data_IF_908049579709
#
_entry.id   IF_908049579709
#
_cell.length_a   1.000
_cell.length_b   1.000
_cell.length_c   1.000
_cell.angle_alpha   90.00
_cell.angle_beta   90.00
_cell.angle_gamma   90.00
#
_symmetry.space_group_name_H-M   'P 1'
#
loop_
_entity.id
_entity.type
_entity.pdbx_description
1 polymer ?
#
# COMPACT_ATOMS: atom_id res chain seq x y z
N UNK A 1 4.46 -24.30 -17.08
CA UNK A 1 3.76 -23.66 -18.29
C UNK A 1 3.54 -22.07 -17.67
N UNK A 2 3.13 -22.54 -16.39
CA UNK A 2 2.43 -21.07 -15.84
C UNK A 2 2.84 -20.19 -14.83
N UNK A 3 4.20 -20.71 -14.25
CA UNK A 3 4.89 -19.74 -13.54
C UNK A 3 5.95 -18.57 -14.45
N UNK A 4 5.87 -19.22 -15.86
CA UNK A 4 6.29 -18.39 -17.28
C UNK A 4 5.48 -17.33 -17.21
N UNK A 5 4.16 -17.61 -17.44
CA UNK A 5 3.38 -16.52 -17.49
C UNK A 5 2.71 -15.85 -16.52
N UNK A 6 2.40 -16.09 -14.91
CA UNK A 6 2.67 -15.19 -13.77
C UNK A 6 3.84 -14.35 -13.81
N UNK A 7 5.04 -14.57 -14.35
CA UNK A 7 6.50 -13.93 -14.24
C UNK A 7 6.11 -12.64 -15.47
N UNK A 8 5.67 -12.87 -16.24
CA UNK A 8 5.45 -12.28 -17.88
C UNK A 8 4.05 -11.12 -17.05
N UNK A 9 3.75 -11.47 -16.73
CA UNK A 9 2.20 -10.54 -16.39
C UNK A 9 2.51 -9.32 -15.76
N UNK A 10 3.51 -10.30 -14.52
CA UNK A 10 4.10 -9.25 -13.06
C UNK A 10 4.74 -8.23 -14.13
N UNK A 11 5.85 -8.51 -15.06
CA UNK A 11 6.56 -7.85 -15.69
C UNK A 11 5.66 -6.73 -16.87
N UNK A 12 5.01 -7.33 -17.41
CA UNK A 12 4.38 -6.49 -18.02
C UNK A 12 3.15 -5.56 -17.39
N UNK A 13 2.75 -5.89 -16.79
CA UNK A 13 2.01 -5.05 -15.52
C UNK A 13 3.05 -3.79 -15.13
N UNK A 14 4.09 -4.45 -14.05
CA UNK A 14 4.67 -3.54 -13.61
C UNK A 14 5.22 -2.22 -15.05
N UNK A 15 6.02 -2.98 -16.09
CA UNK A 15 6.20 -1.60 -17.08
C UNK A 15 4.98 -1.08 -17.70
N UNK A 16 4.19 -0.90 -17.48
CA UNK A 16 2.69 -0.37 -17.89
C UNK A 16 2.92 0.99 -17.04
N UNK A 17 2.65 0.41 -15.65
CA UNK A 17 2.82 0.89 -14.20
C UNK A 17 3.76 2.27 -13.92
N UNK A 18 5.26 1.75 -14.38
CA UNK A 18 6.01 2.61 -14.45
C UNK A 18 6.04 3.71 -15.98
N UNK A 19 5.33 3.52 -16.77
CA UNK A 19 5.39 4.09 -17.99
C UNK A 19 4.67 5.52 -17.71
N UNK A 20 3.12 4.75 -16.97
CA UNK A 20 2.39 5.72 -16.24
C UNK A 20 2.53 6.72 -14.89
N UNK A 21 3.89 6.18 -14.58
CA UNK A 21 4.15 6.88 -13.30
C UNK A 21 4.57 8.52 -13.15
N UNK A 22 3.62 9.22 -12.27
CA UNK A 22 4.13 10.61 -12.46
C UNK A 22 5.05 11.09 -11.29
N UNK A 23 5.96 11.82 -10.24
CA UNK A 23 6.60 11.92 -9.41
C UNK A 23 5.74 12.37 -8.88
N UNK A 24 5.90 12.24 -7.27
CA UNK A 24 5.43 11.97 -6.00
C UNK A 24 5.95 13.34 -5.79
N UNK A 25 4.96 14.59 -6.02
CA UNK A 25 4.48 15.88 -5.39
C UNK A 25 5.02 15.97 -3.69
N UNK A 26 4.73 15.01 -3.24
CA UNK A 26 4.37 15.39 -1.80
C UNK A 26 5.60 14.99 -1.43
N UNK A 27 6.20 13.78 -1.31
CA UNK A 27 7.64 13.52 -1.11
C UNK A 27 8.74 14.28 -1.41
N UNK A 28 8.73 15.21 -2.63
CA UNK A 28 9.10 15.82 -3.22
C UNK A 28 9.40 16.82 -2.15
N UNK A 29 8.37 17.19 -2.01
CA UNK A 29 8.10 18.98 -0.74
C UNK A 29 8.88 18.17 0.55
N UNK A 30 8.58 16.72 0.98
CA UNK A 30 9.00 16.36 2.24
C UNK A 30 10.66 16.35 1.96
N UNK A 31 11.12 15.98 1.17
CA UNK A 31 12.78 15.68 1.02
C UNK A 31 13.16 17.43 1.21
N UNK A 32 12.38 17.74 1.12
CA UNK A 32 13.15 19.76 1.05
C UNK A 32 12.97 20.52 2.10
N UNK A 33 12.23 19.77 3.20
CA UNK A 33 11.68 20.31 4.41
C UNK A 33 10.71 21.07 4.24
N UNK A 34 10.30 20.80 2.95
CA UNK A 34 9.08 22.31 2.98
C UNK A 34 7.68 22.17 3.15
N UNK A 35 7.30 20.73 3.46
CA UNK A 35 5.89 19.95 3.74
C UNK A 35 5.30 20.44 5.14
N UNK A 36 4.26 21.16 5.44
CA UNK A 36 3.97 21.94 6.66
C UNK A 36 3.34 20.23 7.39
N UNK A 37 3.63 20.35 9.00
CA UNK A 37 3.04 19.75 9.51
C UNK A 37 1.93 19.05 9.93
N UNK A 38 0.78 20.09 9.03
CA UNK A 38 -0.40 19.51 9.01
C UNK A 38 -0.12 18.64 8.49
N UNK A 39 0.53 18.57 7.18
CA UNK A 39 0.10 17.60 5.96
C UNK A 39 0.69 16.03 6.43
N UNK A 40 1.58 16.15 7.52
CA UNK A 40 2.08 15.06 7.92
C UNK A 40 1.04 14.39 9.11
N UNK A 41 0.59 15.25 9.61
CA UNK A 41 -0.96 14.58 10.42
C UNK A 41 -2.07 14.27 9.42
N UNK A 42 -2.13 14.65 8.51
CA UNK A 42 -2.85 14.76 7.54
C UNK A 42 -2.24 12.47 6.77
N UNK A 43 -1.05 12.92 6.86
CA UNK A 43 -0.57 10.99 6.03
C UNK A 43 -1.48 10.61 7.34
N UNK A 44 -0.84 10.79 9.04
CA UNK A 44 -1.20 9.81 9.70
C UNK A 44 -2.99 9.17 10.33
N UNK A 45 -3.47 10.38 9.61
CA UNK A 45 -4.76 10.16 10.02
C UNK A 45 -5.60 9.31 8.66
N UNK A 46 -4.82 9.27 7.19
CA UNK A 46 -5.47 8.88 6.27
C UNK A 46 -4.77 7.43 6.42
N UNK A 47 -3.73 7.41 7.03
CA UNK A 47 -3.04 5.41 7.00
C UNK A 47 -3.84 5.00 8.01
N UNK A 48 -4.12 5.46 9.05
CA UNK A 48 -4.62 5.01 10.36
C UNK A 48 -5.99 4.07 9.68
N UNK A 49 -6.62 4.81 8.63
CA UNK A 49 -7.74 4.62 8.11
C UNK A 49 -7.51 3.25 7.15
N UNK A 50 -6.55 3.64 5.97
CA UNK A 50 -6.08 2.92 5.16
C UNK A 50 -5.63 0.94 5.40
N UNK A 51 -4.68 1.37 6.72
CA UNK A 51 -3.83 0.47 7.03
C UNK A 51 -4.98 -0.71 8.18
N UNK A 52 -5.71 0.19 8.47
CA UNK A 52 -7.17 -0.55 9.24
C UNK A 52 -8.50 -1.24 8.20
N UNK A 53 -8.32 -0.87 7.40
CA UNK A 53 -9.20 -1.36 6.07
C UNK A 53 -8.34 -2.20 5.52
N UNK A 54 -7.47 -2.41 4.75
CA UNK A 54 -6.41 -3.12 4.33
C UNK A 54 -6.36 -4.55 5.24
N UNK A 55 -5.97 -4.63 6.42
CA UNK A 55 -6.02 -5.77 7.44
C UNK A 55 -7.54 -6.31 7.41
N UNK A 56 -8.44 -5.56 7.49
CA UNK A 56 -9.61 -6.53 7.19
C UNK A 56 -9.92 -6.91 5.90
N UNK A 57 -9.55 -6.62 5.25
CA UNK A 57 -9.46 -6.95 3.57
C UNK A 57 -8.32 -7.81 3.25
N UNK A 58 -7.76 -7.79 3.69
CA UNK A 58 -6.47 -9.21 3.63
C UNK A 58 -7.28 -10.09 3.99
N UNK A 59 -7.65 -10.30 5.80
CA UNK A 59 -8.18 -11.35 6.16
C UNK A 59 -9.36 -11.79 5.63
N UNK A 60 -10.26 -10.92 5.27
CA UNK A 60 -11.20 -11.58 4.27
C UNK A 60 -10.83 -12.33 2.89
N UNK A 61 -9.58 -12.07 2.49
CA UNK A 61 -9.33 -12.73 0.94
C UNK A 61 -8.71 -14.16 1.90
N UNK A 62 -8.05 -14.11 2.45
CA UNK A 62 -7.70 -15.14 3.41
C UNK A 62 -8.59 -15.78 3.67
N UNK A 63 -9.91 -15.30 4.64
CA UNK A 63 -11.00 -16.54 4.96
C UNK A 63 -11.75 -16.82 3.37
N UNK A 64 -11.61 -16.27 2.16
CA UNK A 64 -12.48 -16.31 1.03
C UNK A 64 -11.81 -17.13 0.22
N UNK A 65 -10.33 -17.67 0.58
CA UNK A 65 -9.61 -18.62 -0.15
C UNK A 65 -8.90 -19.76 0.77
N UNK A 66 -9.52 -20.39 1.65
CA UNK A 66 -8.76 -21.06 2.74
C UNK A 66 -8.17 -21.78 2.09
N UNK A 67 -8.18 -23.07 1.17
CA UNK A 67 -7.49 -23.89 0.82
C UNK A 67 -6.04 -24.20 -0.22
N UNK A 68 -5.29 -22.56 -0.27
CA UNK A 68 -4.05 -22.40 -1.28
C UNK A 68 -3.47 -21.40 -0.70
N UNK A 69 -2.03 -21.19 -1.65
CA UNK A 69 -0.92 -20.93 -1.32
C UNK A 69 -1.83 -18.92 -0.93
N UNK A 70 -2.70 -18.70 -1.22
CA UNK A 70 -3.77 -16.96 -1.36
C UNK A 70 -4.04 -17.09 0.32
N UNK A 71 -4.26 -18.10 0.92
CA UNK A 71 -4.54 -17.93 2.58
C UNK A 71 -3.16 -17.52 2.90
N UNK A 72 -1.97 -18.17 2.82
CA UNK A 72 -0.81 -17.53 3.56
C UNK A 72 -0.77 -16.27 3.23
N UNK A 73 -0.47 -16.26 2.13
CA UNK A 73 -0.16 -14.39 1.48
C UNK A 73 -0.94 -13.57 2.30
N UNK A 74 -2.34 -13.50 2.28
CA UNK A 74 -3.26 -13.21 2.64
C UNK A 74 -3.26 -12.57 4.21
N UNK A 75 -3.10 -13.89 4.58
CA UNK A 75 -2.90 -14.04 6.25
C UNK A 75 -1.57 -12.97 6.58
N UNK A 76 -0.58 -13.34 5.96
CA UNK A 76 0.61 -12.44 5.97
C UNK A 76 0.63 -11.01 6.26
N UNK A 77 0.12 -10.48 4.80
CA UNK A 77 -0.39 -9.48 4.63
C UNK A 77 -0.86 -8.71 5.95
N UNK A 78 -2.42 -9.71 6.38
CA UNK A 78 -3.13 -9.01 7.10
C UNK A 78 -2.62 -9.16 8.68
N UNK A 79 -1.81 -9.83 9.00
CA UNK A 79 -0.35 -9.54 10.00
C UNK A 79 0.75 -8.59 9.80
N UNK A 80 1.14 -7.96 8.61
CA UNK A 80 2.11 -7.30 8.49
C UNK A 80 0.81 -5.65 9.14
N UNK A 81 0.02 -5.57 8.23
CA UNK A 81 -0.86 -4.21 8.57
C UNK A 81 -1.34 -4.29 10.29
N UNK A 82 -1.21 -5.30 10.74
CA UNK A 82 -1.38 -5.17 12.04
C UNK A 82 0.13 -4.73 12.94
N UNK A 83 1.17 -4.93 12.64
CA UNK A 83 2.21 -4.16 13.30
C UNK A 83 2.49 -3.35 12.87
N UNK A 84 1.86 -2.72 11.36
CA UNK A 84 1.79 -1.18 10.95
C UNK A 84 1.46 -0.61 11.75
N UNK A 85 0.17 -0.52 12.11
CA UNK A 85 -0.91 -0.18 12.72
C UNK A 85 -0.01 0.41 14.37
N UNK A 86 0.74 -0.50 14.82
CA UNK A 86 1.48 0.08 16.24
C UNK A 86 2.34 0.54 15.78
N UNK A 87 3.65 0.67 14.59
CA UNK A 87 4.42 1.67 14.62
C UNK A 87 3.82 3.02 13.78
N UNK A 88 2.74 2.95 13.29
CA UNK A 88 1.93 4.22 12.67
C UNK A 88 1.23 5.30 14.36
N UNK A 89 1.96 4.61 15.13
CA UNK A 89 0.93 5.11 16.65
C UNK A 89 2.14 6.00 17.13
N UNK A 90 3.30 5.43 16.41
CA UNK A 90 4.65 6.03 17.17
C UNK A 90 4.92 7.39 16.48
N UNK A 91 4.44 7.19 14.78
CA UNK A 91 4.60 8.59 14.08
C UNK A 91 3.70 9.50 14.48
N UNK A 92 2.56 9.42 14.59
CA UNK A 92 1.26 9.81 14.98
C UNK A 92 1.84 10.59 16.74
N UNK A 93 2.35 9.64 17.44
CA UNK A 93 2.77 10.17 18.82
C UNK A 93 3.64 11.61 18.98
N UNK A 94 5.00 11.35 17.44
CA UNK A 94 5.56 12.43 17.44
C UNK A 94 5.34 13.52 16.77
N UNK A 95 4.02 13.84 15.77
CA UNK A 95 3.10 14.70 15.51
C UNK A 95 1.92 15.29 16.60
N UNK A 96 2.24 14.61 18.17
CA UNK A 96 1.12 15.23 18.91
C UNK A 96 0.30 15.00 18.91
N UNK A 97 -0.31 13.14 18.34
CA UNK A 97 -1.64 12.76 17.71
C UNK A 97 -1.47 11.61 18.90
N UNK A 98 -2.60 11.36 19.54
CA UNK A 98 -3.11 10.06 20.21
C UNK A 98 -4.12 9.38 18.85
N UNK A 99 -4.12 8.15 19.49
CA UNK A 99 -5.49 7.32 18.87
C UNK A 99 -6.74 7.63 18.69
N UNK A 100 -7.34 8.12 20.13
CA UNK A 100 -8.19 9.23 20.37
C UNK A 100 -8.52 9.96 18.97
N UNK A 101 -7.96 10.98 18.58
CA UNK A 101 -7.30 11.81 17.58
C UNK A 101 -7.40 11.19 16.28
N UNK A 102 -6.88 10.22 15.77
CA UNK A 102 -6.95 9.37 14.62
C UNK A 102 -8.22 8.86 14.34
N UNK A 103 -8.74 8.42 15.44
CA UNK A 103 -9.92 7.97 15.17
C UNK A 103 -11.07 8.97 15.09
N UNK A 104 -10.98 9.78 15.45
CA UNK A 104 -11.55 11.30 15.24
C UNK A 104 -11.43 11.90 14.20
N UNK A 105 -10.30 11.34 13.43
CA UNK A 105 -9.94 11.71 11.98
C UNK A 105 -10.89 11.85 11.05
N UNK A 106 -11.51 13.23 9.85
CA UNK A 106 -12.25 13.12 9.15
C UNK A 106 -11.01 13.14 7.83
N UNK A 107 -11.46 11.87 7.47
CA UNK A 107 -10.68 11.58 5.67
C UNK A 107 -11.31 12.12 5.29
N UNK A 108 -10.27 12.60 3.47
CA UNK A 108 -10.79 13.12 2.49
C UNK A 108 -11.29 12.12 1.47
N UNK A 109 -12.08 12.44 1.06
CA UNK A 109 -12.35 11.22 0.16
C UNK A 109 -12.10 10.63 -0.79
N UNK A 110 -11.03 11.63 -1.63
CA UNK A 110 -10.27 10.40 -2.61
C UNK A 110 -9.28 9.98 -2.07
N UNK A 111 -9.18 10.11 -1.05
CA UNK A 111 -7.11 9.48 0.01
C UNK A 111 -7.93 8.37 0.05
N UNK A 112 -9.29 8.26 0.34
CA UNK A 112 -9.81 6.24 0.86
C UNK A 112 -10.56 5.85 -0.43
N UNK A 113 -10.35 6.48 -1.46
CA UNK A 113 -10.45 5.44 -2.88
C UNK A 113 -9.28 4.05 -2.75
N UNK A 114 -8.47 4.53 -2.61
CA UNK A 114 -7.53 3.13 -2.40
C UNK A 114 -8.06 1.94 -1.63
N UNK A 115 -8.23 2.49 -0.18
CA UNK A 115 -9.06 1.60 0.57
C UNK A 115 -9.79 1.00 0.43
N UNK A 116 -10.82 1.31 -0.24
CA UNK A 116 -12.47 1.23 -0.72
C UNK A 116 -12.49 0.07 -1.47
N UNK A 117 -11.76 0.76 -2.49
CA UNK A 117 -11.39 -0.48 -4.10
C UNK A 117 -11.06 -1.76 -3.31
N UNK A 118 -9.75 -1.56 -2.69
CA UNK A 118 -9.40 -2.99 -2.30
C UNK A 118 -9.98 -3.85 -1.37
N UNK A 119 -10.57 -3.15 -0.56
CA UNK A 119 -11.96 -4.11 0.01
C UNK A 119 -13.31 -4.38 -0.99
N UNK A 120 -13.77 -3.64 -1.82
CA UNK A 120 -14.26 -4.16 -3.12
C UNK A 120 -13.58 -5.34 -4.11
N UNK A 121 -12.35 -5.41 -4.45
CA UNK A 121 -11.92 -6.37 -5.10
C UNK A 121 -11.80 -7.74 -3.70
N UNK A 122 -10.96 -7.42 -2.19
CA UNK A 122 -11.34 -8.28 -1.09
C UNK A 122 -12.91 -8.98 -1.20
N UNK A 123 -13.72 -8.21 -1.44
CA UNK A 123 -15.33 -9.00 -1.40
C UNK A 123 -15.96 -9.81 -2.69
N UNK A 124 -15.02 -9.20 -3.81
CA UNK A 124 -15.74 -9.64 -5.05
C UNK A 124 -15.59 -9.90 -6.09
N UNK A 125 -13.93 -9.36 -5.79
CA UNK A 125 -12.83 -9.77 -6.77
C UNK A 125 -11.76 -11.16 -6.76
N UNK A 126 -11.30 -11.45 -7.42
CA UNK A 126 -9.97 -12.91 -7.19
C UNK A 126 -9.07 -12.86 -6.56
N UNK A 127 -8.38 -13.47 -5.98
CA UNK A 127 -7.23 -13.81 -5.41
C UNK A 127 -5.77 -13.51 -6.06
N UNK A 128 -6.06 -13.75 -7.50
CA UNK A 128 -4.99 -13.26 -8.32
C UNK A 128 -5.10 -11.53 -8.72
N UNK A 129 -6.02 -11.02 -8.59
CA UNK A 129 -6.48 -9.10 -9.09
C UNK A 129 -5.55 -8.57 -8.18
N UNK A 130 -6.03 -9.30 -6.59
CA UNK A 130 -5.35 -8.26 -5.80
C UNK A 130 -3.93 -9.19 -5.31
N UNK A 131 -3.41 -10.21 -5.73
CA UNK A 131 -1.77 -10.42 -5.62
C UNK A 131 -1.29 -9.60 -6.87
N UNK A 132 -1.90 -9.50 -7.87
CA UNK A 132 -1.05 -9.26 -8.96
C UNK A 132 -0.93 -7.33 -8.58
N UNK A 133 -1.93 -6.51 -7.92
CA UNK A 133 -2.02 -5.54 -7.75
C UNK A 133 -1.02 -5.09 -6.75
N UNK A 134 -0.87 -6.07 -5.26
CA UNK A 134 -0.09 -6.18 -4.06
C UNK A 134 1.30 -5.86 -4.77
N UNK A 135 1.85 -6.72 -5.66
CA UNK A 135 3.13 -7.22 -6.14
C UNK A 135 3.45 -6.35 -7.23
N UNK A 136 2.36 -5.88 -8.02
CA UNK A 136 3.17 -4.79 -9.20
C UNK A 136 3.15 -3.46 -8.46
N UNK A 137 2.40 -3.04 -7.17
CA UNK A 137 2.55 -1.36 -7.04
C UNK A 137 3.28 -1.29 -5.83
N UNK A 138 4.23 -2.85 -4.88
CA UNK A 138 5.30 -3.04 -4.13
C UNK A 138 6.35 -2.14 -4.02
N UNK A 139 7.52 -2.23 -4.85
CA UNK A 139 8.30 -1.73 -5.63
C UNK A 139 8.32 -0.32 -5.34
N UNK A 140 7.15 0.78 -5.69
CA UNK A 140 7.33 2.04 -5.86
C UNK A 140 6.62 2.31 -4.29
N UNK A 141 5.60 2.35 -3.55
CA UNK A 141 5.64 1.96 -2.47
C UNK A 141 6.90 1.73 -1.48
N UNK A 142 7.11 0.94 -1.45
CA UNK A 142 8.61 0.89 -1.20
C UNK A 142 9.44 1.80 -1.10
N UNK A 143 9.67 2.92 -2.15
CA UNK A 143 10.75 3.04 -2.78
C UNK A 143 10.61 4.68 -2.12
N UNK A 144 9.15 4.75 -2.17
CA UNK A 144 8.39 6.09 -1.41
C UNK A 144 8.35 6.43 0.00
N UNK A 145 8.35 5.12 0.65
CA UNK A 145 8.11 5.16 2.24
C UNK A 145 10.28 5.51 2.46
N UNK A 146 10.42 4.55 2.18
CA UNK A 146 12.38 5.52 2.16
C UNK A 146 12.97 6.25 1.90
N UNK A 147 12.01 6.99 1.18
CA UNK A 147 12.39 8.43 0.73
C UNK A 147 11.68 9.28 2.02
N UNK A 148 10.31 8.40 2.54
CA UNK A 148 10.19 9.44 3.48
C UNK A 148 11.01 9.36 5.03
N UNK A 149 10.85 8.52 5.07
CA UNK A 149 11.79 7.92 6.05
C UNK A 149 13.08 8.62 6.17
N UNK A 150 13.83 8.67 5.22
CA UNK A 150 15.19 9.92 4.93
C UNK A 150 14.75 11.15 5.59
N UNK A 151 13.63 11.87 4.78
CA UNK A 151 12.99 13.02 4.98
C UNK A 151 12.93 12.94 6.30
N UNK A 152 12.29 12.39 7.05
CA UNK A 152 11.33 12.39 8.30
C UNK A 152 12.69 13.10 9.15
N UNK A 153 13.76 12.11 9.45
CA UNK A 153 14.95 11.90 9.78
C UNK A 153 15.80 13.66 10.06
N UNK A 154 15.66 13.71 8.88
CA UNK A 154 17.21 14.29 8.31
C UNK A 154 16.50 15.70 8.16
N UNK A 155 15.57 16.08 7.70
CA UNK A 155 14.63 17.23 7.57
C UNK A 155 13.73 17.52 8.67
N UNK A 156 12.97 16.63 9.47
CA UNK A 156 12.12 17.04 10.30
C UNK A 156 12.64 16.80 11.80
N UNK A 157 13.44 16.00 11.71
CA UNK A 157 14.24 15.71 13.26
C UNK A 157 13.74 14.56 13.89
N UNK A 158 12.74 13.55 13.63
CA UNK A 158 12.01 12.61 13.53
C UNK A 158 12.53 11.72 14.59
N UNK A 159 12.63 11.05 16.16
CA UNK A 159 13.52 10.27 16.26
C UNK A 159 13.12 8.53 15.35
N UNK A 160 14.12 7.77 15.65
CA UNK A 160 13.89 6.48 14.66
C UNK A 160 12.78 5.16 15.07
N UNK A 161 12.25 5.49 16.16
CA UNK A 161 10.92 4.84 16.70
C UNK A 161 9.70 5.73 15.79
N UNK A 162 9.81 7.08 15.57
CA UNK A 162 8.58 7.55 14.92
C UNK A 162 8.52 7.05 13.17
N UNK A 163 9.66 6.68 12.77
CA UNK A 163 10.04 6.71 11.43
C UNK A 163 9.36 5.27 11.10
N UNK A 164 9.37 4.57 12.11
CA UNK A 164 9.58 2.70 11.99
C UNK A 164 8.63 2.31 11.31
N UNK A 165 7.13 3.01 10.78
CA UNK A 165 6.27 2.85 10.29
C UNK A 165 6.53 2.57 8.69
N UNK A 166 7.37 4.01 8.18
CA UNK A 166 7.94 3.96 6.80
C UNK A 166 9.14 2.96 6.54
N UNK A 167 10.06 2.34 7.58
CA UNK A 167 10.76 2.17 7.58
C UNK A 167 10.21 0.44 7.09
N UNK A 168 9.41 -0.06 7.89
CA UNK A 168 8.69 -1.51 7.82
C UNK A 168 7.76 -2.01 6.20
N UNK A 169 7.66 -0.42 5.42
CA UNK A 169 7.25 -0.38 4.23
C UNK A 169 8.40 -0.75 3.45
N UNK A 170 9.23 -0.05 3.40
CA UNK A 170 10.74 0.36 2.37
C UNK A 170 11.08 -0.74 2.17
N UNK A 171 11.16 -2.05 2.53
CA UNK A 171 11.67 -3.35 2.44
C UNK A 171 10.29 -4.73 2.40
N UNK A 172 10.39 -4.96 1.06
CA UNK A 172 9.68 -6.28 1.19
C UNK A 172 9.64 -7.41 2.03
N UNK A 173 8.83 -7.86 2.47
CA UNK A 173 8.54 -9.02 3.42
C UNK A 173 9.63 -10.48 2.75
N UNK A 174 10.66 -11.35 3.23
CA UNK A 174 10.63 -12.18 2.47
C UNK A 174 10.13 -13.34 2.27
N UNK A 175 10.31 -13.79 0.72
CA UNK A 175 9.40 -15.18 0.59
C UNK A 175 8.10 -14.40 -0.45
N UNK A 176 7.65 -12.81 0.32
CA UNK A 176 6.68 -12.37 -0.40
C UNK A 176 6.05 -12.33 -1.91
N UNK A 177 7.34 -12.01 -2.58
CA UNK A 177 7.14 -12.24 -4.40
C UNK A 177 6.89 -13.57 -4.67
N UNK A 178 7.85 -14.61 -4.05
CA UNK A 178 7.52 -15.53 -4.30
C UNK A 178 6.20 -16.36 -4.15
N UNK A 179 5.57 -15.97 -2.69
CA UNK A 179 3.70 -16.27 -2.43
C UNK A 179 2.94 -15.45 -3.57
N UNK A 180 3.29 -14.56 -3.96
CA UNK A 180 2.85 -13.69 -4.53
C UNK A 180 2.55 -14.26 -6.19
N UNK A 181 3.40 -14.24 -6.84
CA UNK A 181 3.74 -15.44 -8.22
C UNK A 181 2.81 -16.69 -8.13
N UNK A 182 2.81 -17.53 -6.94
CA UNK A 182 2.29 -18.86 -7.21
C UNK A 182 0.62 -18.51 -7.20
N UNK A 183 0.37 -17.47 -6.25
CA UNK A 183 -0.73 -17.07 -6.14
C UNK A 183 -1.89 -16.40 -7.74
N UNK A 184 -0.91 -15.45 -8.58
CA UNK A 184 -1.00 -15.46 -9.48
C UNK A 184 -0.84 -16.61 -10.34
N UNK A 185 -0.27 -17.42 -10.93
CA UNK A 185 -0.01 -18.82 -11.32
C UNK A 185 -1.12 -19.55 -10.87
N UNK A 186 -1.81 -19.71 -9.56
CA UNK A 186 -3.06 -20.67 -9.42
C UNK A 186 -4.21 -19.86 -10.00
N UNK A 187 -4.44 -18.48 -10.16
CA UNK A 187 -5.13 -18.03 -10.29
C UNK A 187 -5.26 -18.24 -12.36
N UNK A 188 -4.56 -17.92 -12.88
CA UNK A 188 -4.18 -18.22 -14.61
C UNK A 188 -4.63 -19.47 -15.03
N UNK A 189 -4.04 -20.59 -13.64
CA UNK A 189 -4.16 -22.09 -14.20
C UNK A 189 -5.91 -22.53 -13.75
N UNK A 190 -6.38 -21.47 -12.98
CA UNK A 190 -8.15 -21.85 -12.84
C UNK A 190 -9.01 -20.71 -13.89
N UNK A 191 -8.52 -20.07 -14.55
CA UNK A 191 -9.00 -19.09 -15.45
C UNK A 191 -9.43 -17.72 -15.10
N UNK A 192 -8.80 -17.56 -14.60
CA UNK A 192 -8.97 -16.06 -14.17
C UNK A 192 -8.62 -15.06 -15.23
N UNK A 193 -9.10 -13.69 -16.11
CA UNK A 193 -8.33 -13.14 -16.98
C UNK A 193 -7.19 -12.34 -16.60
N UNK A 194 -6.46 -12.52 -17.17
CA UNK A 194 -5.10 -11.82 -16.79
C UNK A 194 -5.36 -10.14 -17.40
N UNK A 195 -6.04 -9.93 -18.21
CA UNK A 195 -6.40 -8.53 -18.64
C UNK A 195 -7.12 -7.83 -17.48
N UNK A 196 -8.41 -8.33 -16.74
CA UNK A 196 -9.02 -7.87 -15.70
C UNK A 196 -7.71 -7.70 -14.52
N UNK A 197 -7.00 -8.54 -14.35
CA UNK A 197 -5.98 -8.44 -13.01
C UNK A 197 -5.49 -7.19 -13.25
N UNK A 198 -4.99 -7.14 -14.62
CA UNK A 198 -3.87 -6.34 -15.18
C UNK A 198 -4.84 -4.75 -15.30
N UNK A 199 -5.74 -4.98 -15.53
CA UNK A 199 -6.78 -3.55 -15.09
C UNK A 199 -6.92 -3.26 -13.84
N UNK A 200 -7.01 -4.60 -12.54
CA UNK A 200 -6.90 -4.12 -11.00
C UNK A 200 -5.73 -3.25 -10.61
N UNK A 201 -4.75 -3.61 -11.04
CA UNK A 201 -3.04 -3.16 -10.66
C UNK A 201 -3.16 -1.88 -10.99
N UNK A 202 -4.09 -1.33 -12.36
CA UNK A 202 -3.90 -0.39 -12.70
C UNK A 202 -4.21 0.89 -12.45
N UNK A 203 -6.10 0.38 -11.82
CA UNK A 203 -7.00 1.53 -10.70
C UNK A 203 -6.30 1.05 -9.54
N UNK A 204 -5.78 0.45 -8.67
CA UNK A 204 -5.00 0.45 -7.60
C UNK A 204 -4.03 1.52 -7.73
N UNK A 205 -2.93 1.38 -8.77
CA UNK A 205 -2.14 2.07 -8.64
C UNK A 205 -2.68 4.32 -8.64
N UNK A 206 -4.02 4.03 -9.59
CA UNK A 206 -4.15 5.34 -10.04
C UNK A 206 -4.46 5.97 -8.33
N UNK A 207 -5.65 5.04 -7.61
CA UNK A 207 -6.03 5.63 -6.42
C UNK A 207 -4.90 6.07 -5.68
N UNK A 208 -3.99 5.18 -5.65
CA UNK A 208 -2.48 5.82 -4.87
C UNK A 208 -1.79 6.89 -4.86
N UNK A 209 -1.74 6.94 -6.15
CA UNK A 209 -1.36 8.16 -6.76
C UNK A 209 -2.42 9.46 -6.33
N UNK A 210 -3.75 9.36 -6.44
CA UNK A 210 -4.36 10.37 -6.07
C UNK A 210 -3.99 10.52 -4.30
N UNK A 211 -4.20 9.66 -4.11
CA UNK A 211 -3.96 9.97 -2.31
C UNK A 211 -2.62 10.86 -2.30
N UNK A 212 -2.02 10.46 -3.34
CA UNK A 212 -0.19 11.32 -2.57
C UNK A 212 -0.66 12.83 -3.20
N UNK A 213 -1.66 13.01 -4.31
CA UNK A 213 -1.95 14.04 -4.73
C UNK A 213 -2.65 14.88 -4.17
N UNK A 214 -3.41 14.38 -3.35
CA UNK A 214 -4.74 15.06 -1.98
C UNK A 214 -3.62 15.59 -0.81
N UNK A 215 -3.34 14.73 -0.28
CA UNK A 215 -1.58 14.98 0.77
C UNK A 215 -1.18 16.30 0.12
N UNK A 216 -0.86 16.45 -1.37
CA UNK A 216 -0.04 17.49 -1.73
C UNK A 216 -1.05 19.02 -2.13
N UNK A 217 -2.35 18.15 -2.04
CA UNK A 217 -3.25 19.48 -2.58
C UNK A 217 -2.98 20.98 -1.61
N UNK A 218 -3.29 21.51 -2.81
CA UNK A 218 -2.89 23.68 -2.38
C UNK A 218 -1.76 23.84 -1.83
N UNK A 219 -0.64 22.95 -1.68
CA UNK A 219 0.60 23.52 -1.61
C UNK A 219 1.19 24.19 -2.79
N UNK A 220 2.52 24.68 -2.73
CA UNK A 220 3.00 25.61 -3.53
C UNK A 220 4.03 24.91 -4.34
#
# INVERSE_FOLDING_TARGET
>A
MTDHGAAELVARTRGDLAAAATGNRFVDMLETGKLPQERLVWLAGEEYRIVSSDRRSFALLAARYPDSSSSELFLGLAQGEGQALALLGDFAGALGQGEKNLMAYEPKPLAQAYPAYLAQRAAFGTAMEVALAMLANLEEWGAYCARIAAALRTRYGFPDEAVGFFDFFAESPPGLEEQALDVIASGLASGDDPVDAARAARLLHAYEAAFWDVLADGLP
#
